data_IF_900755375093
#
_entry.id   IF_900755375093
#
_cell.length_a   1.000
_cell.length_b   1.000
_cell.length_c   1.000
_cell.angle_alpha   90.00
_cell.angle_beta   90.00
_cell.angle_gamma   90.00
#
_symmetry.space_group_name_H-M   'P 1'
#
loop_
_entity.id
_entity.type
_entity.pdbx_description
1 polymer ?
#
# COMPACT_ATOMS: atom_id res chain seq x y z
N UNK A 1 36.16 9.21 11.75
CA UNK A 1 35.15 8.40 11.92
C UNK A 1 34.76 8.13 10.18
N UNK A 2 34.07 7.33 9.74
CA UNK A 2 34.15 6.82 8.43
C UNK A 2 32.95 7.16 8.18
N UNK A 3 32.31 7.67 6.81
CA UNK A 3 31.49 8.55 6.58
C UNK A 3 30.33 7.62 6.17
N UNK A 4 30.73 6.14 6.04
CA UNK A 4 30.03 4.91 5.88
C UNK A 4 29.39 4.83 7.40
N UNK A 5 29.95 4.66 8.40
CA UNK A 5 29.70 4.34 9.46
C UNK A 5 28.93 5.47 10.35
N UNK A 6 28.54 6.98 9.83
CA UNK A 6 28.27 7.80 10.00
C UNK A 6 26.48 7.60 9.24
N UNK A 7 26.53 7.56 8.02
CA UNK A 7 25.50 7.28 7.44
C UNK A 7 24.66 5.58 7.82
N UNK A 8 25.30 4.87 8.10
CA UNK A 8 24.57 3.73 8.80
C UNK A 8 24.39 3.95 10.29
N UNK A 9 24.55 4.93 11.17
CA UNK A 9 24.27 5.50 12.13
C UNK A 9 23.01 6.32 12.08
N UNK A 10 23.09 7.01 10.84
CA UNK A 10 21.72 7.78 10.90
C UNK A 10 20.51 7.16 10.19
N UNK A 11 20.65 6.29 9.50
CA UNK A 11 20.01 5.48 8.30
C UNK A 11 19.09 4.90 10.02
N UNK A 12 19.12 4.24 10.86
CA UNK A 12 19.11 3.47 12.03
C UNK A 12 18.50 4.61 13.19
N UNK A 13 18.53 5.73 12.95
CA UNK A 13 17.82 6.60 14.07
C UNK A 13 16.86 7.46 13.23
N UNK A 14 16.61 7.45 11.47
CA UNK A 14 16.00 8.05 11.23
C UNK A 14 14.58 7.20 10.53
N UNK A 15 15.26 6.02 10.22
CA UNK A 15 13.81 5.34 9.89
C UNK A 15 13.08 4.42 10.89
N UNK A 16 13.60 4.62 11.71
CA UNK A 16 13.04 3.83 13.04
C UNK A 16 11.45 4.63 13.48
N UNK A 17 10.19 3.93 13.39
CA UNK A 17 9.27 4.23 14.12
C UNK A 17 9.11 4.84 15.44
N UNK A 18 8.41 6.52 15.22
CA UNK A 18 7.47 6.69 14.33
C UNK A 18 7.66 7.23 12.87
N UNK A 19 9.56 7.04 12.72
CA UNK A 19 9.39 8.08 11.26
C UNK A 19 9.70 6.31 10.51
N UNK A 20 10.02 6.89 9.12
CA UNK A 20 10.18 6.37 7.72
C UNK A 20 11.48 5.69 6.97
N UNK A 21 11.45 4.91 6.48
CA UNK A 21 12.86 4.67 5.46
C UNK A 21 12.43 5.84 4.28
N UNK A 22 13.43 6.43 3.96
CA UNK A 22 13.26 7.38 2.76
C UNK A 22 14.25 6.77 1.48
N UNK A 23 13.74 7.59 0.33
CA UNK A 23 15.03 7.39 -0.64
C UNK A 23 16.34 7.94 0.42
N UNK A 24 16.23 9.62 0.53
CA UNK A 24 17.17 9.74 0.67
C UNK A 24 18.08 8.72 1.64
N UNK A 25 17.87 8.06 2.43
CA UNK A 25 18.78 7.01 3.08
C UNK A 25 19.30 6.34 2.03
N UNK A 26 18.81 5.48 1.01
CA UNK A 26 19.44 5.31 0.03
C UNK A 26 20.31 5.47 -0.98
N UNK A 27 19.90 6.39 -1.33
CA UNK A 27 21.19 7.69 -2.01
C UNK A 27 21.92 8.20 -1.03
N UNK A 28 22.19 8.40 0.05
CA UNK A 28 23.15 8.13 1.26
C UNK A 28 24.17 7.15 1.28
N UNK A 29 23.59 6.08 1.48
CA UNK A 29 24.06 4.49 1.65
C UNK A 29 25.30 4.09 0.19
N UNK A 30 24.28 4.28 -0.65
CA UNK A 30 24.87 3.92 -2.16
C UNK A 30 25.92 4.98 -2.22
N UNK A 31 26.01 6.37 -2.30
CA UNK A 31 27.22 7.29 -2.32
C UNK A 31 28.11 6.87 -1.16
N UNK A 32 27.73 6.67 0.09
CA UNK A 32 28.78 6.13 1.06
C UNK A 32 30.06 4.91 0.56
N UNK A 33 28.83 4.10 0.03
CA UNK A 33 29.77 2.80 -0.40
C UNK A 33 30.12 2.95 -2.12
N UNK A 34 29.77 3.68 -2.63
CA UNK A 34 30.59 3.72 -3.91
C UNK A 34 31.93 4.96 -4.23
N UNK A 35 31.86 5.94 -2.90
CA UNK A 35 33.11 6.70 -3.13
C UNK A 35 33.59 6.38 -1.82
N UNK A 36 34.22 5.22 -1.62
CA UNK A 36 34.77 4.63 -0.75
C UNK A 36 36.34 4.99 -1.17
N UNK A 37 37.54 5.31 -0.41
CA UNK A 37 38.77 5.25 -0.67
C UNK A 37 39.53 3.85 -0.50
N UNK A 38 40.87 4.08 -0.80
CA UNK A 38 41.21 2.41 -1.10
C UNK A 38 41.76 2.64 0.49
N UNK A 39 42.45 3.50 1.55
CA UNK A 39 42.29 3.75 2.76
C UNK A 39 41.09 3.56 3.63
N UNK A 40 40.21 4.08 3.47
CA UNK A 40 38.65 3.66 4.00
C UNK A 40 38.29 1.88 3.89
N UNK A 41 39.30 1.48 4.21
CA UNK A 41 38.65 -0.35 4.32
C UNK A 41 37.67 -0.87 5.10
N UNK A 42 36.61 -1.42 4.63
CA UNK A 42 35.74 -1.95 5.52
C UNK A 42 36.04 -3.44 5.89
N UNK A 43 36.10 -3.27 7.30
CA UNK A 43 36.10 -4.42 7.42
C UNK A 43 35.19 -5.38 8.38
N UNK A 44 35.28 -6.58 8.72
CA UNK A 44 34.17 -7.49 8.79
C UNK A 44 33.23 -7.27 9.61
N UNK A 45 33.22 -6.97 10.55
CA UNK A 45 32.60 -6.15 11.38
C UNK A 45 31.03 -4.86 10.69
N UNK A 46 31.88 -4.88 10.04
CA UNK A 46 31.44 -3.18 9.17
C UNK A 46 30.81 -3.77 8.05
N UNK A 47 31.47 -4.62 7.33
CA UNK A 47 30.75 -5.27 6.27
C UNK A 47 29.22 -6.14 6.73
N UNK A 48 29.45 -6.74 7.62
CA UNK A 48 28.27 -7.62 8.23
C UNK A 48 26.78 -6.49 8.78
N UNK A 49 27.29 -5.49 9.59
CA UNK A 49 26.12 -4.19 9.65
C UNK A 49 25.87 -3.29 8.21
N UNK A 50 26.72 -3.19 7.57
CA UNK A 50 26.71 -2.87 5.73
C UNK A 50 24.91 -3.84 5.24
N UNK A 51 25.54 -5.18 5.28
CA UNK A 51 24.59 -5.65 4.88
C UNK A 51 23.12 -5.98 5.64
N UNK A 52 23.35 -5.73 6.93
CA UNK A 52 22.15 -5.79 7.94
C UNK A 52 21.45 -4.80 7.60
N UNK A 53 21.89 -3.37 7.09
CA UNK A 53 21.48 -2.41 6.53
C UNK A 53 20.58 -2.58 5.39
N UNK A 54 21.15 -3.04 4.40
CA UNK A 54 20.59 -3.30 3.30
C UNK A 54 19.27 -4.37 3.33
N UNK A 55 19.79 -5.54 4.02
CA UNK A 55 18.36 -6.72 4.59
C UNK A 55 16.85 -6.18 5.31
N UNK A 56 17.69 -4.50 5.47
CA UNK A 56 16.16 -4.10 6.69
C UNK A 56 15.67 -3.27 5.31
N UNK A 57 16.76 -2.58 4.71
CA UNK A 57 15.95 -2.00 3.67
C UNK A 57 14.73 -3.25 2.61
N UNK A 58 15.23 -3.90 2.28
CA UNK A 58 15.01 -5.23 1.64
C UNK A 58 13.82 -5.72 2.13
N UNK A 59 13.54 -5.80 3.53
CA UNK A 59 12.43 -6.37 4.06
C UNK A 59 11.23 -4.98 4.42
N UNK A 60 11.74 -3.37 4.49
CA UNK A 60 11.07 -2.39 4.42
C UNK A 60 10.45 -2.40 2.84
N UNK A 61 11.09 -2.64 2.06
CA UNK A 61 10.37 -2.28 0.81
C UNK A 61 9.29 -3.41 0.49
N UNK A 62 9.71 -5.07 0.80
CA UNK A 62 9.01 -5.99 0.26
C UNK A 62 7.56 -6.29 1.25
N UNK A 63 7.47 -5.32 2.46
CA UNK A 63 6.20 -4.73 3.49
C UNK A 63 5.75 -3.55 3.18
N UNK A 64 6.17 -2.96 2.51
CA UNK A 64 5.46 -1.48 2.37
C UNK A 64 6.05 -0.71 3.39
N UNK A 65 6.67 -1.01 4.49
CA UNK A 65 7.35 -0.55 5.60
C UNK A 65 8.20 1.05 5.30
N UNK A 66 8.10 1.91 4.34
CA UNK A 66 8.94 2.36 3.37
C UNK A 66 7.83 3.92 3.39
N UNK A 67 8.63 5.20 3.17
CA UNK A 67 8.13 6.32 3.06
C UNK A 67 7.90 6.06 0.95
N UNK A 68 6.18 5.54 0.97
CA UNK A 68 5.67 5.71 -0.54
C UNK A 68 5.52 6.40 -1.49
N UNK A 69 5.84 7.87 -1.24
CA UNK A 69 4.97 9.04 -1.68
C UNK A 69 6.72 9.53 -2.56
N UNK A 70 7.53 8.95 -2.22
CA UNK A 70 8.71 9.04 -3.31
C UNK A 70 8.71 8.15 -4.17
N UNK A 71 8.66 8.68 -5.77
CA UNK A 71 8.73 7.72 -6.52
C UNK A 71 10.18 7.03 -6.78
N UNK A 72 11.12 7.67 -6.22
CA UNK A 72 12.98 7.73 -6.48
C UNK A 72 12.93 6.37 -5.28
N UNK A 73 12.59 6.04 -4.73
CA UNK A 73 12.84 4.75 -3.62
C UNK A 73 13.14 3.87 -4.19
N UNK A 74 12.30 3.66 -5.37
CA UNK A 74 12.51 2.13 -5.80
C UNK A 74 13.74 1.68 -7.47
N UNK A 75 14.11 2.87 -7.73
CA UNK A 75 15.59 3.55 -8.70
C UNK A 75 16.41 3.56 -7.47
N UNK A 76 16.47 3.90 -6.12
CA UNK A 76 17.51 4.19 -5.30
C UNK A 76 18.08 2.72 -4.80
N UNK A 77 16.75 2.09 -4.25
CA UNK A 77 16.75 0.96 -3.83
C UNK A 77 17.50 -0.31 -4.96
N UNK A 78 16.99 -0.28 -6.08
CA UNK A 78 17.78 -1.02 -7.21
C UNK A 78 19.04 -0.78 -7.18
N UNK A 79 19.35 0.85 -7.74
CA UNK A 79 21.05 0.77 -7.59
C UNK A 79 21.60 0.62 -6.38
N UNK A 80 21.03 1.01 -5.35
CA UNK A 80 22.09 0.06 -3.66
C UNK A 80 22.15 -1.21 -4.12
N UNK A 81 21.22 -1.91 -4.47
CA UNK A 81 22.00 -3.11 -4.62
C UNK A 81 22.84 -3.08 -5.63
N UNK A 82 22.68 -2.77 -6.80
CA UNK A 82 23.74 -3.19 -7.84
C UNK A 82 24.99 -2.59 -7.41
N UNK A 83 25.27 -1.78 -6.96
CA UNK A 83 26.73 -1.19 -5.78
C UNK A 83 27.09 -1.94 -5.05
N UNK A 84 25.95 -2.74 -4.53
CA UNK A 84 26.22 -3.52 -3.68
C UNK A 84 26.68 -4.82 -3.30
N UNK A 85 26.18 -5.57 -4.64
CA UNK A 85 26.79 -6.93 -5.39
C UNK A 85 28.16 -6.72 -5.75
N UNK A 86 28.37 -5.68 -6.44
CA UNK A 86 29.99 -5.52 -6.45
C UNK A 86 30.93 -5.65 -5.41
N UNK A 87 30.44 -5.65 -4.22
CA UNK A 87 31.47 -5.18 -3.32
C UNK A 87 32.62 -6.40 -2.63
N UNK A 88 33.63 -6.54 -2.82
CA UNK A 88 34.42 -7.49 -2.76
C UNK A 88 34.68 -7.14 -1.14
N UNK A 89 34.15 -7.30 -0.16
CA UNK A 89 33.97 -6.95 1.48
C UNK A 89 33.18 -8.29 1.42
N UNK A 90 31.96 -8.55 0.76
CA UNK A 90 30.67 -9.38 0.79
C UNK A 90 31.30 -10.96 0.62
N UNK A 91 31.07 -11.82 1.27
CA UNK A 91 31.00 -13.20 0.83
C UNK A 91 30.10 -13.95 -0.68
N UNK A 92 30.18 -14.25 -1.34
CA UNK A 92 29.41 -15.12 -2.16
C UNK A 92 27.80 -15.15 -2.27
N UNK A 93 27.85 -15.75 -0.89
CA UNK A 93 26.16 -16.39 -0.20
C UNK A 93 25.56 -14.80 0.08
N UNK A 94 26.14 -13.85 -0.15
CA UNK A 94 25.84 -12.47 0.44
C UNK A 94 25.73 -11.62 -0.64
N UNK A 95 26.31 -12.16 -1.73
CA UNK A 95 25.97 -11.24 -3.49
C UNK A 95 25.17 -11.97 -4.29
N UNK A 96 25.04 -13.54 -3.82
CA UNK A 96 24.05 -14.12 -4.61
C UNK A 96 22.68 -13.85 -3.81
N UNK A 97 22.59 -13.50 -2.56
CA UNK A 97 20.89 -12.85 -2.21
C UNK A 97 20.83 -11.42 -2.89
N UNK A 98 21.99 -10.96 -2.83
CA UNK A 98 21.87 -9.24 -3.71
C UNK A 98 21.35 -9.59 -4.63
N UNK A 99 21.72 -10.71 -5.48
CA UNK A 99 21.17 -10.64 -7.14
C UNK A 99 19.88 -11.48 -6.69
N UNK A 100 19.70 -12.37 -6.32
CA UNK A 100 18.07 -12.57 -5.91
C UNK A 100 17.08 -11.33 -5.17
N UNK A 101 17.58 -10.68 -4.81
CA UNK A 101 16.92 -9.32 -4.79
C UNK A 101 17.09 -8.32 -5.85
N UNK A 102 17.51 -7.86 -6.84
CA UNK A 102 17.93 -7.23 -8.26
C UNK A 102 16.66 -8.16 -8.76
N UNK A 103 16.61 -9.57 -8.98
CA UNK A 103 15.68 -10.34 -9.44
C UNK A 103 14.06 -10.24 -8.99
N UNK A 104 14.16 -10.35 -8.01
CA UNK A 104 12.68 -9.96 -7.58
C UNK A 104 12.21 -8.57 -7.52
N UNK A 105 12.82 -7.37 -6.91
CA UNK A 105 12.84 -5.85 -7.64
C UNK A 105 12.07 -5.95 -9.65
N UNK A 106 13.48 -6.58 -9.99
CA UNK A 106 13.11 -6.40 -11.96
C UNK A 106 12.16 -7.66 -12.21
N UNK A 107 11.20 -8.39 -11.88
CA UNK A 107 11.02 -9.57 -12.03
C UNK A 107 9.31 -8.94 -11.55
N UNK A 108 9.39 -8.27 -10.26
CA UNK A 108 7.94 -7.62 -9.48
C UNK A 108 7.56 -8.43 -8.50
N UNK A 109 7.66 -9.76 -8.59
CA UNK A 109 7.92 -10.50 -7.17
C UNK A 109 7.70 -10.08 -6.19
N UNK A 110 8.86 -8.83 -5.75
CA UNK A 110 9.07 -8.78 -4.51
C UNK A 110 8.12 -7.45 -3.87
N UNK A 111 6.53 -7.15 -4.52
CA UNK A 111 5.79 -6.38 -3.50
C UNK A 111 4.69 -7.28 -3.49
N UNK A 112 4.66 -8.46 -3.69
CA UNK A 112 3.79 -9.66 -2.96
C UNK A 112 3.63 -9.72 -1.12
N UNK A 113 4.26 -9.17 -0.43
CA UNK A 113 4.15 -9.29 0.64
C UNK A 113 2.72 -8.82 1.24
N UNK A 114 2.15 -9.17 1.92
CA UNK A 114 0.78 -9.58 2.44
C UNK A 114 0.01 -8.39 2.99
N UNK A 115 -0.11 -7.23 2.33
CA UNK A 115 -0.55 -5.75 2.66
C UNK A 115 -1.43 -6.15 3.57
N UNK A 116 -1.47 -5.84 4.81
CA UNK A 116 -2.25 -5.37 6.08
C UNK A 116 -3.80 -4.88 5.30
N UNK A 117 -3.13 -3.83 4.20
CA UNK A 117 -3.97 -3.46 3.06
C UNK A 117 -5.12 -4.57 2.65
N UNK A 118 -4.27 -5.53 2.21
CA UNK A 118 -5.55 -6.61 1.20
C UNK A 118 -6.55 -6.85 2.31
N UNK A 119 -6.64 -6.78 3.51
CA UNK A 119 -7.33 -7.86 4.38
C UNK A 119 -7.99 -6.21 4.57
N UNK A 120 -8.13 -4.95 4.68
CA UNK A 120 -8.37 -3.79 4.70
C UNK A 120 -9.33 -3.42 3.70
N UNK A 121 -8.79 -3.96 1.76
CA UNK A 121 -9.74 -3.42 1.06
C UNK A 121 -10.30 -4.64 0.93
N UNK A 122 -10.67 -5.93 1.16
CA UNK A 122 -11.70 -7.15 1.18
C UNK A 122 -12.70 -6.48 2.12
N UNK A 123 -12.23 -6.13 3.00
CA UNK A 123 -13.69 -5.36 4.27
C UNK A 123 -14.53 -4.30 3.28
N UNK A 124 -13.65 -3.37 2.83
CA UNK A 124 -14.28 -2.56 2.43
C UNK A 124 -15.03 -2.60 1.08
N UNK A 125 -14.23 -3.36 0.33
CA UNK A 125 -14.81 -4.02 -0.97
C UNK A 125 -16.52 -4.50 -0.46
N UNK A 126 -16.31 -5.46 0.40
CA UNK A 126 -17.65 -5.94 0.92
C UNK A 126 -18.29 -4.85 1.39
N UNK A 127 -18.33 -3.91 2.03
CA UNK A 127 -19.32 -3.00 2.52
C UNK A 127 -19.23 -1.91 1.39
N UNK A 128 -18.76 -1.92 0.26
CA UNK A 128 -19.13 -1.10 -0.68
C UNK A 128 -19.93 -1.70 -1.67
N UNK A 129 -19.96 -2.96 -2.24
CA UNK A 129 -20.78 -3.64 -2.60
C UNK A 129 -22.13 -4.12 -1.85
N UNK A 130 -21.99 -3.91 -0.40
CA UNK A 130 -23.37 -4.13 0.27
C UNK A 130 -23.90 -2.76 -0.11
N UNK A 131 -23.29 -1.16 -0.06
CA UNK A 131 -24.00 0.25 0.22
C UNK A 131 -24.61 0.19 -1.92
N UNK A 132 -23.98 -0.42 -2.71
CA UNK A 132 -24.04 -0.71 -3.94
C UNK A 132 -25.38 -1.38 -4.23
N UNK A 133 -25.59 -2.29 -3.56
CA UNK A 133 -26.46 -3.23 -3.70
C UNK A 133 -27.97 -2.82 -2.96
N UNK A 134 -27.79 -1.70 -1.47
CA UNK A 134 -28.97 -0.87 -1.20
C UNK A 134 -29.21 0.10 -2.22
N UNK A 135 -28.37 1.04 -2.63
CA UNK A 135 -28.59 2.03 -3.66
C UNK A 135 -29.09 1.54 -4.90
N UNK A 136 -29.21 0.55 -5.24
CA UNK A 136 -29.53 -0.29 -6.39
C UNK A 136 -31.22 -0.30 -6.18
N UNK A 137 -31.56 -1.20 -4.98
CA UNK A 137 -32.74 -1.76 -4.59
C UNK A 137 -33.50 -0.32 -3.82
N UNK A 138 -32.94 0.90 -3.51
CA UNK A 138 -33.64 1.96 -3.49
C UNK A 138 -33.97 2.72 -5.04
N UNK A 139 -33.25 2.82 -5.76
CA UNK A 139 -33.29 3.44 -7.09
C UNK A 139 -34.45 2.42 -7.93
N UNK A 140 -34.61 1.16 -7.73
CA UNK A 140 -35.67 0.08 -8.62
C UNK A 140 -37.04 0.41 -7.35
N UNK A 141 -36.90 0.45 -6.64
CA UNK A 141 -38.07 1.09 -5.23
C UNK A 141 -38.64 2.40 -6.01
N UNK A 142 -37.95 3.14 -5.83
CA UNK A 142 -38.03 4.75 -6.37
C UNK A 142 -39.06 4.88 -7.99
N UNK A 143 -37.95 3.89 -8.52
CA UNK A 143 -38.51 3.91 -10.25
C UNK A 143 -40.23 3.34 -10.10
N UNK A 144 -40.30 1.97 -9.26
CA UNK A 144 -41.48 1.47 -9.09
C UNK A 144 -42.97 2.34 -8.45
N UNK A 145 -42.59 3.72 -7.89
CA UNK A 145 -43.36 4.30 -6.94
C UNK A 145 -43.44 5.55 -8.41
N UNK A 146 -42.83 6.01 -8.99
CA UNK A 146 -42.95 6.60 -10.43
C UNK A 146 -44.07 6.27 -11.36
N UNK A 147 -44.17 4.53 -11.49
CA UNK A 147 -44.67 3.77 -12.32
C UNK A 147 -46.49 3.55 -12.17
N UNK A 148 -46.79 3.79 -10.73
CA UNK A 148 -48.00 3.77 -10.27
C UNK A 148 -49.30 4.61 -10.85
N UNK A 149 -50.06 3.87 -11.38
CA UNK A 149 -51.19 5.57 -11.91
C UNK A 149 -52.10 6.29 -11.10
N UNK A 150 -51.89 7.11 -10.38
CA UNK A 150 -53.27 7.65 -9.85
C UNK A 150 -54.56 7.76 -10.60
N UNK A 151 -55.00 6.48 -9.38
CA UNK A 151 -56.72 5.56 -10.02
C UNK A 151 -57.06 5.38 -8.69
N UNK A 152 -58.49 5.84 -8.74
CA UNK A 152 -59.76 5.24 -7.65
C UNK A 152 -59.57 5.28 -6.59
N UNK A 153 -60.03 6.63 -6.02
CA UNK A 153 -60.59 7.00 -4.58
C UNK A 153 -62.16 7.79 -4.30
N UNK A 154 -62.88 7.17 -4.99
CA UNK A 154 -64.43 6.71 -5.07
C UNK A 154 -65.28 6.30 -4.77
N UNK A 155 -65.92 5.70 -3.69
CA UNK A 155 -67.19 4.74 -3.52
C UNK A 155 -67.39 4.40 -2.15
N UNK A 156 -68.62 4.63 -1.62
CA UNK A 156 -69.31 4.22 -0.73
C UNK A 156 -69.60 5.10 0.70
N UNK A 157 -70.27 6.62 0.62
CA UNK A 157 -70.98 6.73 1.94
C UNK A 157 -72.15 7.77 1.47
N UNK A 158 -73.60 7.68 1.44
CA UNK A 158 -74.38 6.62 2.26
C UNK A 158 -75.31 6.21 1.81
N UNK A 159 -76.42 5.62 2.89
CA UNK A 159 -77.45 4.93 2.10
C UNK A 159 -78.56 4.80 3.43
N UNK A 160 -79.43 5.14 3.39
CA UNK A 160 -80.60 5.83 4.60
C UNK A 160 -80.69 6.89 4.52
N UNK A 161 -81.69 7.53 4.77
CA UNK A 161 -83.10 7.69 4.93
C UNK A 161 -84.00 8.64 4.07
N UNK A 162 -85.03 8.59 3.73
CA UNK A 162 -86.31 7.89 3.76
C UNK A 162 -87.88 8.17 2.84
N UNK A 163 -88.44 7.15 2.25
CA UNK A 163 -90.18 7.02 2.36
C UNK A 163 -90.85 7.96 1.29
N UNK A 164 -91.49 7.34 0.86
CA UNK A 164 -92.69 7.84 -0.07
C UNK A 164 -94.35 8.92 0.36
N UNK A 165 -95.16 9.21 -0.61
CA UNK A 165 -95.19 9.40 -2.03
C UNK A 165 -95.58 10.27 -3.11
N UNK A 166 -95.91 10.15 -4.10
CA UNK A 166 -96.67 10.60 -5.33
C UNK A 166 -97.55 11.87 -4.52
N UNK A 167 -97.70 12.86 -5.57
CA UNK A 167 -98.61 12.73 -6.84
C UNK A 167 -97.46 11.98 -7.96
N UNK A 168 -98.24 10.94 -8.90
CA UNK A 168 -99.14 10.96 -8.87
C UNK A 168 -99.11 8.31 -9.23
#
# INVERSE_FOLDING_TARGET
MLYLQQVLNDIRKESNPPKSLRAEHLFKLNEAVFNLSEEDAVDGPLAVKLFQAVERIHTAYNTGKYDNQDSNFFYDYLALLGTMQNQHFFSQKQTEKMLGWIKEVVDGSGMLGESTDSKNLEVENEKLRKKLAKYEGMVQTLKSIETEPKSKARAKKKEAEAEEPKPQ
#
